data_IF_073840064497
#
_entry.id   IF_073840064497
#
_cell.length_a   1.000
_cell.length_b   1.000
_cell.length_c   1.000
_cell.angle_alpha   90.00
_cell.angle_beta   90.00
_cell.angle_gamma   90.00
#
_symmetry.space_group_name_H-M   'P 1'
#
loop_
_entity.id
_entity.type
_entity.pdbx_description
1 polymer ?
#
# COMPACT_ATOMS: atom_id res chain seq x y z
N UNK A 1 18.51 20.55 -1.98
CA UNK A 1 18.87 19.84 -0.13
C UNK A 1 18.13 18.84 0.38
N UNK A 2 19.11 17.91 0.60
CA UNK A 2 18.63 16.71 0.92
C UNK A 2 19.28 16.73 2.40
N UNK A 3 18.14 17.24 2.97
CA UNK A 3 18.80 17.17 4.93
C UNK A 3 18.47 15.64 5.19
N UNK A 4 19.39 15.48 5.91
CA UNK A 4 19.97 14.07 6.35
C UNK A 4 18.99 13.61 7.78
N UNK A 5 18.18 13.22 7.89
CA UNK A 5 17.33 13.28 9.74
C UNK A 5 19.01 12.27 10.39
N UNK A 6 19.23 13.18 11.49
CA UNK A 6 19.99 12.79 12.43
C UNK A 6 19.76 11.32 12.76
N UNK A 7 18.23 10.32 12.93
CA UNK A 7 18.55 9.15 13.51
C UNK A 7 18.11 8.44 12.29
N UNK A 8 18.66 7.97 11.35
CA UNK A 8 18.30 6.81 10.63
C UNK A 8 18.71 5.45 11.06
N UNK A 9 18.20 4.28 10.00
CA UNK A 9 18.46 2.89 10.98
C UNK A 9 20.01 2.40 10.26
N UNK A 10 21.02 1.98 11.20
CA UNK A 10 22.10 1.99 11.52
C UNK A 10 21.80 0.70 10.23
N UNK A 11 23.08 1.15 9.21
CA UNK A 11 23.13 0.47 8.40
C UNK A 11 25.12 -0.02 8.13
N UNK A 12 25.37 -1.11 7.94
CA UNK A 12 27.18 -1.35 7.48
C UNK A 12 27.49 -1.04 6.36
N UNK A 13 28.25 -0.22 6.04
CA UNK A 13 28.52 0.08 4.59
C UNK A 13 30.17 -0.65 4.15
N UNK A 14 30.58 -1.60 3.24
CA UNK A 14 31.86 -2.07 2.89
C UNK A 14 31.76 -1.96 1.38
N UNK A 15 33.01 -1.42 1.50
CA UNK A 15 33.62 -1.60 0.08
C UNK A 15 34.45 -2.36 -0.79
N UNK A 16 34.27 -3.34 -1.75
CA UNK A 16 35.79 -4.22 -2.19
C UNK A 16 35.91 -3.97 -3.71
N UNK A 17 36.78 -4.34 -4.14
CA UNK A 17 37.34 -4.39 -5.56
C UNK A 17 37.60 -2.87 -6.00
N UNK A 18 38.58 -2.04 -5.56
CA UNK A 18 38.44 -1.07 -5.81
C UNK A 18 37.21 -0.20 -5.78
N UNK A 19 36.01 -0.42 -4.71
CA UNK A 19 34.72 0.24 -5.26
C UNK A 19 33.74 -0.09 -6.17
N UNK A 20 34.53 -0.69 -6.81
CA UNK A 20 33.19 -1.71 -7.93
C UNK A 20 32.35 -2.31 -7.16
N UNK A 21 32.37 -2.97 -5.78
CA UNK A 21 31.39 -3.52 -5.02
C UNK A 21 31.11 -2.77 -3.66
N UNK A 22 29.67 -2.29 -3.38
CA UNK A 22 29.32 -1.71 -2.33
C UNK A 22 28.32 -2.96 -1.54
N UNK A 23 28.99 -3.45 -0.33
CA UNK A 23 27.97 -4.08 0.36
C UNK A 23 27.36 -3.55 1.66
N UNK A 24 25.87 -3.57 1.45
CA UNK A 24 25.30 -2.66 2.54
C UNK A 24 25.03 -4.06 4.15
N UNK A 25 24.68 -3.85 5.22
CA UNK A 25 23.76 -4.93 5.93
C UNK A 25 23.55 -4.07 7.29
N UNK A 26 22.40 -4.53 7.10
CA UNK A 26 21.47 -4.09 8.70
C UNK A 26 20.37 -5.74 8.99
N UNK A 27 20.23 -5.98 9.94
CA UNK A 27 18.89 -6.38 10.23
C UNK A 27 18.50 -7.84 9.67
N UNK A 28 20.09 -8.29 9.97
CA UNK A 28 20.32 -10.06 9.21
C UNK A 28 20.21 -9.86 7.87
N UNK A 29 20.21 -8.97 7.06
CA UNK A 29 20.43 -8.92 5.78
C UNK A 29 21.53 -8.21 4.93
N UNK A 30 21.68 -8.69 3.79
CA UNK A 30 23.39 -8.58 3.17
C UNK A 30 22.36 -8.35 2.05
N UNK A 31 22.99 -7.56 1.46
CA UNK A 31 22.32 -7.01 0.06
C UNK A 31 24.17 -6.12 -0.61
N UNK A 32 24.42 -6.82 -1.90
CA UNK A 32 25.70 -6.50 -2.55
C UNK A 32 25.91 -6.11 -3.76
N UNK A 33 25.89 -4.76 -3.88
CA UNK A 33 25.78 -3.91 -5.49
C UNK A 33 27.12 -3.99 -6.26
N UNK A 34 27.19 -4.30 -7.21
CA UNK A 34 27.97 -4.32 -8.81
C UNK A 34 27.93 -2.91 -9.20
N UNK A 35 29.11 -2.15 -9.06
CA UNK A 35 28.64 -0.86 -10.37
C UNK A 35 28.51 -1.31 -11.80
N UNK A 36 27.64 -0.35 -12.23
CA UNK A 36 27.41 -0.84 -13.65
C UNK A 36 26.68 -1.61 -14.03
N UNK A 37 26.14 -2.50 -12.91
CA UNK A 37 25.25 -4.05 -13.52
C UNK A 37 24.04 -3.89 -12.82
N UNK A 38 23.46 -4.34 -13.77
CA UNK A 38 21.82 -4.30 -13.52
C UNK A 38 21.58 -5.61 -12.44
N UNK A 39 21.95 -6.09 -11.76
CA UNK A 39 21.69 -7.04 -10.66
C UNK A 39 22.67 -6.82 -9.30
N UNK A 40 22.01 -7.86 -8.03
CA UNK A 40 22.43 -7.48 -6.56
C UNK A 40 22.70 -9.00 -6.51
N UNK A 41 22.96 -8.88 -4.90
CA UNK A 41 22.97 -10.28 -4.45
C UNK A 41 22.56 -10.13 -3.17
N UNK A 42 21.35 -10.87 -2.93
CA UNK A 42 20.47 -10.40 -1.53
C UNK A 42 20.92 -11.55 -0.59
N UNK A 43 21.81 -11.57 0.25
CA UNK A 43 21.76 -12.82 1.44
C UNK A 43 22.48 -14.01 0.60
N UNK A 44 23.55 -13.46 -0.34
CA UNK A 44 23.91 -14.51 -1.80
C UNK A 44 23.75 -15.22 -2.99
N UNK A 45 21.98 -15.06 -2.88
CA UNK A 45 20.99 -14.81 -3.59
C UNK A 45 21.33 -13.96 -4.63
N UNK A 46 21.49 -14.04 -6.06
CA UNK A 46 21.63 -13.12 -7.37
C UNK A 46 20.12 -12.48 -7.71
N UNK A 47 19.91 -11.77 -7.83
CA UNK A 47 18.33 -10.75 -8.49
C UNK A 47 18.50 -9.71 -9.21
N UNK A 48 17.94 -9.83 -10.52
CA UNK A 48 17.48 -8.49 -11.35
C UNK A 48 17.05 -7.02 -10.83
N UNK A 49 17.69 -5.80 -11.06
CA UNK A 49 17.25 -4.58 -10.36
C UNK A 49 17.17 -3.99 -11.78
N UNK A 50 16.26 -2.73 -11.89
CA UNK A 50 16.21 -1.69 -13.00
C UNK A 50 17.07 -1.01 -13.09
N UNK A 51 17.45 -0.51 -12.16
CA UNK A 51 18.73 0.80 -12.41
C UNK A 51 19.72 0.19 -11.70
N UNK A 52 21.09 0.27 -12.34
CA UNK A 52 22.21 -0.42 -12.30
C UNK A 52 22.88 1.21 -11.02
N UNK A 53 24.03 0.81 -10.01
CA UNK A 53 24.85 1.52 -9.01
C UNK A 53 25.56 2.20 -10.53
N UNK A 54 25.89 3.66 -9.99
CA UNK A 54 26.72 4.37 -11.28
C UNK A 54 27.47 5.22 -10.05
N UNK A 55 28.53 5.82 -10.86
CA UNK A 55 29.37 6.52 -10.33
C UNK A 55 28.69 8.42 -10.67
N UNK A 56 29.05 9.38 -9.96
CA UNK A 56 28.78 10.54 -10.34
C UNK A 56 29.03 11.32 -9.58
N UNK A 57 29.45 12.29 -9.93
CA UNK A 57 30.37 13.75 -9.32
C UNK A 57 29.19 14.73 -8.28
N UNK A 58 29.29 15.08 -7.38
CA UNK A 58 28.09 15.92 -7.05
C UNK A 58 28.89 16.83 -6.18
N UNK A 59 29.18 18.10 -6.08
CA UNK A 59 29.75 19.62 -5.34
C UNK A 59 31.44 18.87 -5.46
N UNK A 60 31.84 18.16 -6.76
CA UNK A 60 33.21 17.69 -6.65
C UNK A 60 33.68 16.62 -6.22
N UNK A 61 32.88 16.09 -5.28
CA UNK A 61 32.99 14.62 -4.93
C UNK A 61 32.35 13.83 -5.79
N UNK A 62 33.43 12.67 -6.11
CA UNK A 62 32.99 11.47 -6.78
C UNK A 62 32.30 10.30 -5.99
N UNK A 63 30.82 10.13 -5.95
CA UNK A 63 29.95 9.51 -5.27
C UNK A 63 29.59 8.39 -6.11
N UNK A 64 29.20 7.04 -5.30
CA UNK A 64 28.53 5.72 -5.77
C UNK A 64 26.80 5.98 -5.55
N UNK A 65 25.83 6.13 -6.47
CA UNK A 65 24.86 6.28 -6.45
C UNK A 65 23.92 5.34 -6.48
N UNK A 66 23.68 4.55 -5.31
CA UNK A 66 22.41 3.48 -5.19
C UNK A 66 21.44 3.44 -5.74
N UNK A 67 20.63 2.40 -5.82
CA UNK A 67 19.31 2.59 -6.01
C UNK A 67 18.38 2.42 -4.56
N UNK A 68 18.42 3.30 -3.99
CA UNK A 68 18.12 3.41 -2.95
C UNK A 68 16.48 2.58 -2.15
N UNK A 69 15.63 3.00 -2.85
CA UNK A 69 14.21 1.96 -2.59
C UNK A 69 15.23 0.74 -2.26
N UNK A 70 15.44 -0.53 -3.52
CA UNK A 70 15.79 -1.29 -3.55
C UNK A 70 16.72 -1.59 -2.48
N UNK A 71 18.07 -0.42 -2.35
CA UNK A 71 18.96 -0.88 -0.86
C UNK A 71 18.24 -0.90 0.50
N UNK A 72 17.28 -0.09 1.06
CA UNK A 72 16.63 -0.15 2.00
C UNK A 72 15.67 -1.63 2.00
N UNK A 73 15.15 -1.74 1.32
CA UNK A 73 14.01 -2.98 0.97
C UNK A 73 14.30 -4.26 1.56
N UNK A 74 15.80 -4.49 0.52
CA UNK A 74 16.16 -5.39 0.78
C UNK A 74 17.11 -5.84 1.94
N UNK A 75 17.05 -4.85 2.68
CA UNK A 75 17.96 -5.06 4.13
C UNK A 75 16.65 -4.81 5.22
N UNK A 76 15.42 -5.10 4.45
CA UNK A 76 14.24 -5.15 5.14
C UNK A 76 13.88 -3.79 6.40
N UNK A 77 14.25 -2.58 5.58
CA UNK A 77 13.64 -1.18 5.98
C UNK A 77 12.73 -0.90 5.29
N UNK A 78 11.50 -0.06 5.96
CA UNK A 78 10.26 0.46 4.70
C UNK A 78 11.01 1.53 4.29
N UNK A 79 10.84 2.02 2.89
CA UNK A 79 11.26 2.77 2.01
C UNK A 79 10.04 3.57 1.22
N UNK A 80 10.20 5.01 1.65
CA UNK A 80 8.65 5.79 1.15
C UNK A 80 9.49 7.29 0.80
N UNK A 81 8.97 7.72 -0.49
CA UNK A 81 9.52 8.83 -1.43
C UNK A 81 8.04 10.03 -0.68
N UNK A 82 7.86 10.93 0.19
CA UNK A 82 7.26 12.10 -0.38
C UNK A 82 8.00 12.42 -1.67
N UNK A 83 6.93 12.89 -2.53
CA UNK A 83 7.00 13.89 -3.48
C UNK A 83 7.30 15.33 -3.01
N UNK A 84 5.93 15.67 -2.20
CA UNK A 84 6.11 17.77 -1.95
C UNK A 84 7.03 18.20 -1.37
N UNK A 85 7.61 16.79 -0.16
CA UNK A 85 8.48 17.85 0.42
C UNK A 85 9.59 17.16 0.01
N UNK A 86 9.54 16.29 -0.84
CA UNK A 86 11.15 15.75 -1.60
C UNK A 86 12.42 15.29 -0.39
N UNK A 87 11.28 14.62 0.35
CA UNK A 87 11.92 13.64 1.57
C UNK A 87 12.00 12.07 1.51
N UNK A 88 13.00 11.52 1.64
CA UNK A 88 12.76 9.75 1.70
C UNK A 88 12.65 9.53 2.94
N UNK A 89 11.56 8.79 3.33
CA UNK A 89 11.43 8.12 4.65
C UNK A 89 12.30 6.64 4.80
N UNK A 90 12.74 6.17 5.48
CA UNK A 90 12.98 5.42 5.94
C UNK A 90 12.82 4.91 7.36
N UNK A 91 12.12 3.61 7.58
CA UNK A 91 11.84 3.27 8.84
C UNK A 91 12.22 1.55 9.25
N UNK A 92 12.68 1.27 10.11
CA UNK A 92 13.42 -0.15 10.42
C UNK A 92 12.35 -0.80 10.93
N UNK A 93 12.35 -2.29 11.01
CA UNK A 93 11.71 -2.73 11.19
C UNK A 93 12.79 -3.02 12.40
N UNK A 94 12.01 -2.88 14.01
CA UNK A 94 12.94 -3.28 14.80
C UNK A 94 12.55 -4.56 15.16
N UNK A 95 13.18 -5.38 15.27
CA UNK A 95 13.60 -6.62 15.72
C UNK A 95 14.96 -6.74 16.81
N UNK A 96 14.16 -6.69 18.20
CA UNK A 96 14.83 -5.80 19.02
C UNK A 96 15.10 -7.08 19.53
N UNK A 97 16.57 -7.61 20.04
CA UNK A 97 17.15 -8.36 20.99
C UNK A 97 17.95 -7.81 21.82
N UNK A 98 17.39 -7.48 23.06
CA UNK A 98 17.83 -6.86 24.57
C UNK A 98 17.66 -5.53 25.09
N UNK A 99 16.80 -5.06 25.37
CA UNK A 99 16.88 -3.77 26.87
C UNK A 99 15.88 -3.89 27.73
N UNK A 100 16.20 -3.69 28.66
CA UNK A 100 15.34 -3.96 30.00
C UNK A 100 14.15 -3.58 30.11
N UNK A 101 13.00 -4.74 31.30
CA UNK A 101 11.64 -4.05 31.06
C UNK A 101 11.21 -2.37 31.62
N UNK A 102 10.10 -1.88 31.03
CA UNK A 102 8.96 -1.06 31.14
C UNK A 102 7.77 -0.98 30.27
N UNK A 103 6.88 -1.25 30.33
CA UNK A 103 5.92 -1.06 29.93
C UNK A 103 5.28 -2.52 28.82
N UNK A 104 3.97 -2.92 28.88
CA UNK A 104 3.26 -4.06 28.02
C UNK A 104 3.45 -3.72 26.81
N UNK A 105 4.07 -4.25 25.60
CA UNK A 105 4.26 -4.22 24.45
C UNK A 105 3.04 -4.98 24.15
N UNK A 106 2.00 -4.03 23.50
CA UNK A 106 0.86 -4.70 22.70
C UNK A 106 1.72 -5.02 21.36
N UNK A 107 1.98 -6.82 21.67
CA UNK A 107 2.63 -7.23 20.19
C UNK A 107 1.02 -6.99 18.55
N UNK A 108 1.90 -6.01 18.00
CA UNK A 108 0.97 -5.52 16.86
C UNK A 108 1.19 -6.99 15.90
N UNK A 109 0.48 -6.97 15.36
CA UNK A 109 -0.08 -8.14 15.05
C UNK A 109 0.88 -8.52 13.19
N UNK A 110 1.22 -9.04 12.79
CA UNK A 110 1.95 -9.03 11.31
C UNK A 110 1.53 -9.26 10.55
N UNK A 111 1.95 -8.12 9.34
CA UNK A 111 1.04 -7.51 8.04
C UNK A 111 1.51 -8.97 7.28
N UNK A 112 0.33 -9.55 6.66
CA UNK A 112 0.23 -10.80 6.03
C UNK A 112 0.17 -10.11 4.41
N UNK A 113 0.94 -9.89 4.05
CA UNK A 113 0.99 -9.16 2.56
C UNK A 113 0.23 -10.56 1.21
N UNK A 114 0.68 -11.46 1.79
CA UNK A 114 0.17 -12.54 0.94
C UNK A 114 -1.14 -13.27 0.90
N UNK A 115 -1.89 -12.52 2.33
CA UNK A 115 -3.45 -12.74 2.54
C UNK A 115 -4.33 -12.77 1.53
N UNK A 116 -4.81 -14.12 0.81
CA UNK A 116 -5.85 -14.44 -0.09
C UNK A 116 -7.17 -14.35 0.76
N UNK A 117 -8.32 -13.90 -0.52
CA UNK A 117 -9.68 -13.82 0.02
C UNK A 117 -10.43 -14.99 0.08
N UNK A 118 -9.76 -16.40 -0.33
CA UNK A 118 -10.33 -17.28 0.29
C UNK A 118 -10.24 -17.74 1.73
N UNK A 119 -9.27 -17.17 2.23
CA UNK A 119 -9.24 -17.55 3.98
C UNK A 119 -10.72 -16.95 4.27
N UNK A 120 -11.09 -15.69 3.70
CA UNK A 120 -12.18 -15.49 4.47
C UNK A 120 -13.40 -16.05 4.22
N UNK A 121 -13.54 -16.86 3.92
CA UNK A 121 -14.69 -17.96 4.01
C UNK A 121 -15.55 -18.47 4.54
N UNK A 122 -14.53 -19.00 5.98
CA UNK A 122 -14.76 -19.14 6.79
C UNK A 122 -14.46 -18.22 8.10
N UNK A 123 -14.06 -17.07 8.27
CA UNK A 123 -14.14 -16.38 8.88
C UNK A 123 -15.00 -15.60 10.17
N UNK A 124 -15.07 -15.33 11.13
CA UNK A 124 -15.80 -14.65 11.98
C UNK A 124 -15.53 -13.37 11.59
N UNK A 125 -16.52 -11.98 11.67
CA UNK A 125 -16.17 -10.67 11.55
C UNK A 125 -14.83 -9.98 12.24
N UNK A 126 -14.69 -10.77 13.47
CA UNK A 126 -13.86 -9.99 14.13
C UNK A 126 -12.42 -10.38 13.23
N UNK A 127 -12.32 -12.03 13.20
CA UNK A 127 -11.02 -12.61 12.43
C UNK A 127 -10.57 -11.90 11.43
N UNK A 128 -11.98 -11.83 10.32
CA UNK A 128 -11.74 -10.54 9.06
C UNK A 128 -10.95 -9.33 9.65
N UNK A 129 -11.51 -8.63 10.77
CA UNK A 129 -10.79 -7.24 11.10
C UNK A 129 -9.73 -7.33 11.28
N UNK A 130 -8.96 -8.63 12.12
CA UNK A 130 -7.53 -8.32 12.76
C UNK A 130 -6.76 -9.09 11.30
N UNK A 131 -7.08 -9.87 10.36
CA UNK A 131 -6.50 -10.26 8.94
C UNK A 131 -6.06 -9.36 8.55
N UNK A 132 -7.18 -8.30 8.04
CA UNK A 132 -7.17 -7.35 7.34
C UNK A 132 -6.63 -6.07 7.71
N UNK A 133 -6.92 -5.60 9.00
CA UNK A 133 -6.58 -4.12 9.74
C UNK A 133 -5.15 -3.65 9.67
N UNK A 134 -4.53 -4.83 9.74
CA UNK A 134 -2.46 -4.56 9.91
C UNK A 134 -2.34 -4.15 8.76
N UNK A 135 -3.19 -4.77 7.64
CA UNK A 135 -2.57 -4.52 5.77
C UNK A 135 -3.28 -3.05 5.72
N UNK A 136 -4.53 -2.54 5.55
CA UNK A 136 -5.00 -1.75 6.07
C UNK A 136 -4.40 -0.77 6.77
N UNK A 137 -3.77 -0.54 8.20
CA UNK A 137 -3.08 0.07 8.65
C UNK A 137 -1.70 0.77 8.07
N UNK A 138 -1.00 -0.46 7.84
CA UNK A 138 0.10 -0.46 6.64
C UNK A 138 -0.07 0.72 5.49
N UNK A 139 -0.85 0.68 4.79
CA UNK A 139 -1.57 0.93 3.69
C UNK A 139 -1.88 2.99 4.17
N UNK A 140 -2.49 2.86 5.44
CA UNK A 140 -2.86 4.33 6.21
C UNK A 140 -1.67 4.76 5.67
N UNK A 141 -0.43 4.43 6.40
CA UNK A 141 0.79 4.81 6.92
C UNK A 141 1.79 5.20 5.37
N UNK A 142 1.19 4.96 4.29
CA UNK A 142 1.72 4.92 3.03
C UNK A 142 1.52 5.89 2.45
N UNK A 143 -0.15 5.87 2.16
CA UNK A 143 -1.34 6.58 1.39
C UNK A 143 -1.80 8.04 1.77
N UNK A 144 -2.29 7.58 3.75
CA UNK A 144 -2.93 8.82 4.30
C UNK A 144 -4.57 8.74 4.52
N UNK A 145 -5.04 7.44 3.41
CA UNK A 145 -6.26 6.98 3.48
C UNK A 145 -6.51 6.27 4.58
N UNK A 146 -7.16 6.96 5.63
CA UNK A 146 -6.87 6.09 6.88
C UNK A 146 -8.05 4.23 6.78
N UNK A 147 -7.17 3.68 8.05
CA UNK A 147 -7.12 2.43 7.89
C UNK A 147 -8.55 2.13 8.16
N UNK A 148 -9.49 2.28 9.23
CA UNK A 148 -10.91 2.53 9.27
C UNK A 148 -11.26 2.66 8.31
N UNK A 149 -11.50 3.70 7.43
CA UNK A 149 -12.14 3.72 6.17
C UNK A 149 -12.09 3.22 5.26
N UNK A 150 -11.09 2.37 5.25
CA UNK A 150 -10.17 1.35 3.97
C UNK A 150 -11.57 0.38 4.71
N UNK A 151 -11.22 -0.67 5.95
CA UNK A 151 -11.80 -1.53 6.30
C UNK A 151 -12.98 -0.98 6.09
N UNK A 152 -13.95 0.07 6.71
CA UNK A 152 -15.47 -0.40 6.65
C UNK A 152 -15.72 -0.64 5.01
N UNK A 153 -15.03 0.64 4.00
CA UNK A 153 -15.49 0.50 2.63
C UNK A 153 -14.95 -1.30 2.35
N UNK A 154 -13.84 -1.80 2.52
CA UNK A 154 -13.56 -3.29 2.76
C UNK A 154 -14.74 -4.31 2.82
N UNK A 155 -15.45 -4.10 3.98
CA UNK A 155 -16.28 -5.10 4.76
C UNK A 155 -17.98 -4.69 3.88
N UNK A 156 -18.15 -3.50 3.88
CA UNK A 156 -19.34 -3.36 2.73
C UNK A 156 -19.17 -3.79 1.18
N UNK A 157 -18.21 -3.42 0.64
CA UNK A 157 -18.07 -3.76 -0.95
C UNK A 157 -17.43 -5.04 -1.42
N UNK A 158 -16.72 -5.96 -0.21
CA UNK A 158 -16.79 -7.19 -0.43
C UNK A 158 -17.59 -8.39 0.55
N UNK A 159 -18.62 -7.62 1.49
CA UNK A 159 -19.55 -8.54 2.06
C UNK A 159 -18.56 -9.28 2.77
N UNK A 160 -17.82 -8.55 3.88
CA UNK A 160 -16.52 -9.40 4.75
C UNK A 160 -15.62 -10.26 3.98
N UNK A 161 -15.26 -9.78 3.62
CA UNK A 161 -14.79 -10.98 2.05
C UNK A 161 -14.93 -12.33 1.19
N UNK A 162 -16.39 -12.55 1.52
CA UNK A 162 -17.36 -13.34 1.20
C UNK A 162 -17.73 -13.61 -0.31
N UNK A 163 -18.25 -11.91 -1.09
CA UNK A 163 -18.74 -12.55 -2.34
C UNK A 163 -17.63 -12.69 -3.65
N UNK A 164 -18.36 -13.80 -4.44
CA UNK A 164 -17.85 -14.27 -5.32
C UNK A 164 -17.01 -13.39 -5.98
N UNK A 165 -16.77 -12.52 -6.38
CA UNK A 165 -16.07 -11.19 -7.06
C UNK A 165 -14.42 -11.39 -6.13
N UNK A 166 -14.60 -11.05 -4.96
CA UNK A 166 -13.31 -11.11 -4.09
C UNK A 166 -12.62 -12.43 -4.21
N UNK A 167 -13.31 -13.45 -3.48
CA UNK A 167 -13.06 -15.12 -3.33
C UNK A 167 -12.47 -15.54 -4.60
N UNK A 168 -12.39 -14.85 -5.92
CA UNK A 168 -12.34 -15.30 -7.22
C UNK A 168 -10.77 -14.68 -7.56
N UNK A 169 -10.60 -13.13 -7.00
CA UNK A 169 -10.10 -11.96 -7.75
C UNK A 169 -9.10 -11.38 -6.75
N UNK A 170 -9.55 -11.66 -5.67
CA UNK A 170 -8.76 -10.80 -4.09
C UNK A 170 -9.25 -9.06 -4.42
N UNK A 171 -10.22 -8.51 -5.40
CA UNK A 171 -10.68 -7.79 -5.28
C UNK A 171 -11.82 -7.39 -4.18
N UNK A 172 -11.50 -6.58 -3.58
CA UNK A 172 -12.00 -6.39 -2.01
C UNK A 172 -12.99 -5.15 -2.64
N UNK A 173 -12.89 -4.54 -3.73
CA UNK A 173 -13.59 -2.81 -3.83
C UNK A 173 -13.94 -2.98 -5.09
N UNK A 174 -14.14 -4.40 -5.97
CA UNK A 174 -14.96 -4.17 -7.13
C UNK A 174 -14.67 -3.38 -8.23
N UNK A 175 -13.03 -3.16 -8.01
CA UNK A 175 -12.52 -2.07 -9.42
C UNK A 175 -12.49 -2.62 -10.08
N UNK A 176 -13.39 -2.05 -11.52
CA UNK A 176 -13.31 -2.53 -12.75
C UNK A 176 -11.77 -2.37 -13.66
N UNK A 177 -11.77 -2.94 -14.52
CA UNK A 177 -10.37 -2.37 -15.18
C UNK A 177 -10.25 -1.37 -16.21
N UNK A 178 -11.41 -0.56 -16.08
CA UNK A 178 -11.28 0.70 -16.66
C UNK A 178 -12.51 1.55 -15.91
N UNK A 179 -12.03 2.67 -15.72
CA UNK A 179 -13.08 3.56 -14.67
C UNK A 179 -14.15 4.51 -15.24
N UNK A 180 -14.52 4.73 -16.46
CA UNK A 180 -15.14 5.57 -17.34
C UNK A 180 -14.78 7.32 -16.73
N UNK A 181 -14.60 8.15 -17.51
CA UNK A 181 -14.25 9.26 -16.75
C UNK A 181 -13.16 9.56 -15.74
N UNK A 182 -12.22 8.51 -15.26
CA UNK A 182 -11.20 8.88 -14.30
C UNK A 182 -10.08 8.14 -14.82
N UNK A 183 -8.96 9.07 -14.62
CA UNK A 183 -7.29 8.09 -14.90
C UNK A 183 -6.86 8.79 -13.57
N UNK A 184 -5.79 7.68 -13.41
CA UNK A 184 -4.85 8.05 -11.96
C UNK A 184 -3.55 7.14 -11.99
N UNK A 185 -2.50 7.51 -11.24
CA UNK A 185 -1.25 7.45 -11.45
C UNK A 185 -1.09 6.51 -10.03
N UNK A 186 -0.01 5.53 -9.75
CA UNK A 186 0.10 4.57 -9.29
C UNK A 186 -0.34 3.87 -8.75
N UNK A 187 -1.48 3.23 -9.94
CA UNK A 187 -2.25 2.08 -9.86
C UNK A 187 -1.01 0.70 -9.59
N UNK A 188 -1.17 -0.45 -8.98
CA UNK A 188 -0.08 -1.40 -8.37
C UNK A 188 -1.08 -2.92 -9.43
N UNK A 189 -2.01 -2.73 -10.00
CA UNK A 189 -2.83 -3.76 -10.86
C UNK A 189 -1.82 -3.86 -12.08
N UNK A 190 -1.40 -5.16 -12.74
CA UNK A 190 -0.55 -5.87 -13.73
C UNK A 190 -1.40 -4.63 -15.05
N UNK A 191 -2.16 -4.47 -14.95
CA UNK A 191 -2.87 -4.53 -16.34
C UNK A 191 -3.66 -5.11 -17.59
N UNK A 192 -3.79 -6.21 -17.01
CA UNK A 192 -4.40 -7.05 -17.54
C UNK A 192 -5.29 -8.44 -16.91
N UNK A 193 -4.45 -8.61 -15.80
CA UNK A 193 -5.32 -9.73 -14.66
C UNK A 193 -6.67 -9.10 -14.31
N UNK A 194 -7.84 -9.96 -14.85
CA UNK A 194 -9.26 -9.58 -14.56
C UNK A 194 -10.20 -11.07 -14.59
N UNK A 195 -11.02 -10.87 -14.07
CA UNK A 195 -12.72 -12.04 -14.17
C UNK A 195 -13.26 -11.63 -14.62
N UNK A 196 -14.14 -11.78 -15.24
CA UNK A 196 -15.79 -11.56 -15.76
C UNK A 196 -16.79 -11.75 -15.01
N UNK A 197 -17.98 -10.91 -14.82
CA UNK A 197 -18.60 -11.06 -13.84
C UNK A 197 -20.24 -10.89 -14.31
N UNK A 198 -21.47 -10.86 -14.54
CA UNK A 198 -22.49 -10.59 -15.22
C UNK A 198 -23.17 -9.94 -13.77
N UNK A 199 -23.43 -8.68 -14.37
CA UNK A 199 -23.99 -7.44 -13.23
C UNK A 199 -25.41 -7.11 -13.81
N UNK A 200 -26.05 -6.48 -13.15
CA UNK A 200 -27.28 -6.05 -13.11
C UNK A 200 -26.78 -4.39 -13.49
N UNK A 201 -27.19 -3.50 -14.40
CA UNK A 201 -27.09 -2.10 -14.40
C UNK A 201 -28.36 -1.69 -14.55
N UNK A 202 -28.38 -0.21 -14.68
CA UNK A 202 -29.58 0.03 -14.72
C UNK A 202 -29.50 1.38 -16.11
N UNK A 203 -29.88 1.43 -16.88
CA UNK A 203 -29.70 2.12 -18.46
C UNK A 203 -30.97 2.56 -18.37
N UNK A 204 -31.48 3.84 -18.13
CA UNK A 204 -33.03 4.67 -19.19
C UNK A 204 -33.66 3.82 -18.06
N UNK A 205 -33.75 3.51 -16.78
CA UNK A 205 -34.48 3.41 -16.23
C UNK A 205 -34.97 1.54 -16.10
N UNK A 206 -34.09 0.96 -17.15
CA UNK A 206 -34.62 -0.39 -17.43
C UNK A 206 -32.93 -1.23 -17.23
N UNK A 207 -33.31 -2.26 -15.97
CA UNK A 207 -32.44 -3.16 -15.65
C UNK A 207 -32.07 -4.12 -16.90
N UNK A 208 -30.70 -4.02 -16.92
CA UNK A 208 -29.69 -4.90 -18.07
C UNK A 208 -28.75 -5.59 -17.27
N UNK A 209 -28.27 -6.85 -18.11
CA UNK A 209 -27.46 -7.82 -17.37
C UNK A 209 -26.45 -7.60 -18.26
N UNK A 210 -25.05 -7.09 -18.19
CA UNK A 210 -23.66 -6.69 -18.73
C UNK A 210 -22.85 -7.78 -18.40
N UNK A 211 -21.95 -8.26 -19.34
CA UNK A 211 -21.00 -8.53 -18.71
C UNK A 211 -19.47 -7.49 -18.38
N UNK A 212 -19.23 -7.68 -17.04
CA UNK A 212 -18.17 -6.32 -16.83
C UNK A 212 -16.88 -7.15 -16.17
N UNK A 213 -15.51 -6.48 -16.64
CA UNK A 213 -14.11 -6.88 -16.47
C UNK A 213 -13.79 -6.44 -15.17
N UNK A 214 -13.46 -7.24 -14.07
CA UNK A 214 -12.46 -6.55 -12.64
C UNK A 214 -11.59 -7.10 -12.89
N UNK A 215 -10.40 -6.21 -12.33
CA UNK A 215 -8.98 -6.41 -11.73
C UNK A 215 -8.98 -7.71 -10.84
N UNK A 216 -8.33 -8.62 -11.10
CA UNK A 216 -7.79 -9.73 -10.44
C UNK A 216 -6.26 -9.47 -9.62
N UNK A 217 -6.36 -9.47 -8.71
CA UNK A 217 -4.76 -9.07 -7.68
C UNK A 217 -4.18 -10.20 -7.30
N UNK A 218 -2.62 -10.42 -7.07
CA UNK A 218 -2.08 -11.66 -6.27
C UNK A 218 -2.52 -11.83 -4.59
N UNK A 219 -3.12 -10.09 -4.59
CA UNK A 219 -3.58 -10.42 -3.03
C UNK A 219 -4.31 -9.36 -2.84
N UNK A 220 -5.10 -9.73 -1.27
CA UNK A 220 -5.99 -8.34 -0.80
C UNK A 220 -4.94 -7.39 -0.42
N UNK A 221 -3.43 -7.40 0.00
CA UNK A 221 -2.84 -6.55 0.38
C UNK A 221 -2.71 -5.39 -0.65
N UNK A 222 -2.19 -6.09 -2.28
CA UNK A 222 -2.88 -5.12 -3.62
C UNK A 222 -3.62 -5.03 -3.90
N UNK A 223 -4.52 -5.31 -3.95
CA UNK A 223 -6.45 -4.61 -4.06
C UNK A 223 -6.26 -3.29 -2.85
N UNK A 224 -6.27 -3.65 -1.58
CA UNK A 224 -6.23 -2.19 -1.01
C UNK A 224 -5.62 -1.14 -0.99
N UNK A 225 -3.67 -1.82 -1.71
CA UNK A 225 -2.64 -0.45 -2.10
C UNK A 225 -3.29 -0.18 -3.64
N UNK A 226 -3.88 -0.57 -4.52
CA UNK A 226 -4.57 -0.18 -5.68
C UNK A 226 -6.05 1.00 -5.57
N UNK A 227 -6.82 0.62 -4.82
CA UNK A 227 -7.81 1.33 -4.36
C UNK A 227 -7.39 2.38 -3.91
N UNK A 228 -6.53 2.38 -2.78
CA UNK A 228 -6.26 3.89 -2.12
C UNK A 228 -5.11 4.86 -3.01
N UNK A 229 -4.60 3.96 -4.01
CA UNK A 229 -3.99 4.42 -5.14
C UNK A 229 -4.59 5.57 -5.94
N UNK A 230 -5.95 4.50 -6.05
CA UNK A 230 -7.24 4.91 -7.06
C UNK A 230 -7.72 6.41 -6.32
N UNK A 231 -8.25 6.46 -4.19
CA UNK A 231 -8.63 7.30 -3.96
C UNK A 231 -7.65 8.33 -4.09
N UNK A 232 -6.50 8.40 -3.54
CA UNK A 232 -5.39 9.55 -3.54
C UNK A 232 -5.13 10.30 -5.02
N UNK A 233 -5.67 9.39 -6.28
CA UNK A 233 -4.83 10.27 -7.46
C UNK A 233 -5.87 9.93 -8.58
N UNK A 234 -7.14 10.00 -8.38
CA UNK A 234 -7.76 10.11 -9.19
C UNK A 234 -8.27 11.33 -9.80
N UNK A 235 -8.57 11.63 -11.00
CA UNK A 235 -8.64 12.63 -11.68
C UNK A 235 -10.01 13.12 -12.11
N UNK A 236 -10.86 14.34 -12.17
CA UNK A 236 -11.95 14.45 -12.54
C UNK A 236 -11.49 15.59 -13.81
N UNK A 237 -11.37 15.73 -14.43
CA UNK A 237 -10.43 16.81 -15.24
C UNK A 237 -8.88 17.38 -14.75
N UNK A 238 -8.46 18.47 -14.93
CA UNK A 238 -7.80 18.94 -14.10
C UNK A 238 -7.63 18.81 -12.99
N UNK A 239 -8.66 18.33 -12.09
CA UNK A 239 -8.67 18.34 -10.73
C UNK A 239 -8.48 16.62 -9.87
N UNK A 240 -8.29 16.96 -8.81
CA UNK A 240 -8.39 15.54 -8.11
C UNK A 240 -9.33 15.28 -7.45
N UNK A 241 -10.48 13.76 -7.85
CA UNK A 241 -11.59 13.46 -7.56
C UNK A 241 -12.08 13.56 -6.20
N UNK A 242 -10.33 13.33 -5.15
CA UNK A 242 -11.56 13.62 -3.53
C UNK A 242 -9.79 14.08 -3.20
N UNK A 243 -10.30 15.37 -3.66
CA UNK A 243 -9.05 16.43 -2.84
C UNK A 243 -9.07 16.92 -1.47
N UNK A 244 -8.09 16.95 -1.07
CA UNK A 244 -8.00 17.01 0.67
C UNK A 244 -8.36 15.54 1.61
N UNK A 245 -8.77 14.51 0.63
CA UNK A 245 -8.62 13.41 1.20
C UNK A 245 -7.70 12.81 2.11
N UNK A 246 -6.63 12.89 2.36
CA UNK A 246 -5.23 12.67 2.68
C UNK A 246 -4.88 13.41 3.84
N UNK A 247 -5.60 14.65 3.30
CA UNK A 247 -4.60 15.86 4.27
C UNK A 247 -5.83 16.19 5.87
N UNK A 248 -7.02 15.11 6.30
CA UNK A 248 -7.75 14.95 7.11
C UNK A 248 -7.07 13.74 7.79
N UNK A 249 -7.13 13.61 9.06
CA UNK A 249 -7.34 12.44 10.10
C UNK A 249 -8.52 12.22 10.52
N UNK A 250 -9.53 12.53 10.23
CA UNK A 250 -10.74 12.24 10.59
C UNK A 250 -11.80 11.33 9.55
N UNK A 251 -11.93 10.04 10.03
CA UNK A 251 -12.75 9.38 8.94
C UNK A 251 -14.32 10.18 8.43
N UNK A 252 -14.84 10.79 9.18
CA UNK A 252 -15.96 11.79 9.12
C UNK A 252 -15.78 12.34 7.69
N UNK A 253 -14.42 13.51 7.86
CA UNK A 253 -14.29 14.21 6.65
C UNK A 253 -13.80 13.16 5.40
N UNK A 254 -13.06 11.97 5.80
CA UNK A 254 -12.69 11.62 4.57
C UNK A 254 -13.89 10.58 3.97
N UNK A 255 -14.97 10.15 4.67
CA UNK A 255 -16.02 9.41 3.97
C UNK A 255 -17.06 10.65 3.40
N UNK A 256 -16.99 12.04 3.62
CA UNK A 256 -18.11 12.94 3.14
C UNK A 256 -17.21 13.77 1.76
N UNK A 257 -15.78 13.49 1.97
CA UNK A 257 -15.38 13.84 0.56
C UNK A 257 -15.12 12.76 -0.35
N UNK A 258 -14.94 11.57 -0.52
CA UNK A 258 -15.68 10.13 -0.82
C UNK A 258 -16.67 10.13 -1.26
N UNK A 259 -17.94 10.65 -0.72
CA UNK A 259 -19.55 10.57 -1.36
C UNK A 259 -19.79 12.04 -1.84
N UNK A 260 -18.88 13.41 -1.58
CA UNK A 260 -19.36 14.59 -2.53
C UNK A 260 -18.12 14.23 -3.60
N UNK A 261 -17.26 13.30 -3.55
CA UNK A 261 -16.66 13.27 -5.12
C UNK A 261 -17.46 12.14 -5.92
N UNK A 262 -18.43 11.50 -5.73
CA UNK A 262 -19.39 10.80 -6.14
C UNK A 262 -18.43 8.79 -6.37
N UNK A 263 -17.90 8.62 -4.93
CA UNK A 263 -17.41 7.29 -4.96
C UNK A 263 -18.79 6.56 -4.62
N UNK A 264 -19.60 6.89 -4.35
CA UNK A 264 -21.11 6.36 -4.48
C UNK A 264 -22.09 7.29 -4.22
N UNK A 265 -23.14 7.33 -5.10
CA UNK A 265 -24.53 8.05 -4.85
C UNK A 265 -25.60 7.56 -4.02
N UNK A 266 -25.39 6.63 -3.47
CA UNK A 266 -26.59 6.16 -2.56
C UNK A 266 -26.43 7.06 -1.16
N UNK A 267 -27.33 8.18 -0.71
CA UNK A 267 -26.81 9.06 0.45
C UNK A 267 -26.79 8.22 1.65
N UNK A 268 -27.38 7.26 1.94
CA UNK A 268 -26.92 6.69 3.17
C UNK A 268 -25.40 5.48 3.03
N UNK A 269 -24.56 5.60 2.48
CA UNK A 269 -23.16 5.29 2.13
C UNK A 269 -22.30 5.95 3.64
N UNK A 270 -22.27 7.24 3.61
CA UNK A 270 -21.40 8.01 5.02
C UNK A 270 -22.27 7.41 6.34
N UNK A 271 -23.55 6.92 6.63
CA UNK A 271 -23.78 7.19 8.12
C UNK A 271 -23.66 5.30 7.71
N UNK A 272 -24.10 4.36 6.88
CA UNK A 272 -23.67 3.01 6.89
C UNK A 272 -21.79 2.82 7.76
N UNK A 273 -21.26 3.55 6.90
CA UNK A 273 -19.31 3.13 7.00
C UNK A 273 -19.04 3.45 8.35
N UNK A 274 -20.06 4.86 8.89
CA UNK A 274 -19.67 5.53 10.08
C UNK A 274 -20.04 4.30 11.01
N UNK A 275 -21.41 3.96 11.24
CA UNK A 275 -22.06 2.87 11.55
C UNK A 275 -20.82 1.70 11.88
N UNK A 276 -20.64 0.92 10.79
CA UNK A 276 -19.04 -0.09 10.76
C UNK A 276 -17.63 0.69 11.88
N UNK A 277 -17.67 1.23 11.55
CA UNK A 277 -16.27 2.16 12.71
C UNK A 277 -16.76 2.64 13.51
N UNK A 278 -17.74 2.54 14.38
CA UNK A 278 -18.15 2.91 15.54
C UNK A 278 -18.48 1.51 16.06
N UNK A 279 -18.65 0.28 15.48
CA UNK A 279 -19.50 -1.14 15.84
C UNK A 279 -18.39 -1.94 15.97
N UNK A 280 -17.36 -1.62 15.27
CA UNK A 280 -16.10 -2.43 15.08
C UNK A 280 -14.66 -1.72 15.54
N UNK A 281 -15.24 -0.43 16.49
CA UNK A 281 -13.96 0.16 17.15
C UNK A 281 -13.01 0.02 15.63
N UNK A 282 -12.80 0.24 14.41
CA UNK A 282 -12.19 0.37 13.25
C UNK A 282 -10.79 1.67 13.23
N UNK A 283 -11.56 2.44 14.17
CA UNK A 283 -10.24 3.75 14.52
C UNK A 283 -9.12 3.03 15.08
N UNK A 284 -8.62 2.15 15.90
CA UNK A 284 -7.82 1.35 16.63
C UNK A 284 -7.05 1.72 15.36
N UNK A 285 -7.19 0.97 14.15
CA UNK A 285 -6.10 1.19 13.22
C UNK A 285 -5.67 2.67 12.64
N UNK A 286 -5.68 3.29 13.15
CA UNK A 286 -5.52 4.68 12.28
C UNK A 286 -4.64 5.07 13.27
N UNK A 287 -3.57 4.41 13.98
CA UNK A 287 -2.36 4.51 14.77
C UNK A 287 -0.94 4.41 14.20
#
# INVERSE_FOLDING_TARGET
>A
HYTMVKRGPKVSVSKANKGKTITLSANGNRVRFYLNKKYIKVNGKKERIRTAPVKAKIGGASLIMLPARVAFEELGFHYTYNKSKKAIYVTGNTTTTNAPASTPIVNEPAVNTGLQATAFKNMSTQEFINAVGPIAREDYRKTGVLASVTLAQAINESGWGKSGLTQNSNNMFGMKTSLSGNSWSGSVWDGRSYVEVKTREEYNGKKVTITAKFRKYPSVAQSIADHSAYLSNAMNGARRRYNGLTDTKSYSSQLTILQKGGYCTWSGYVSELTTLIKKYDLTKWDN
#
